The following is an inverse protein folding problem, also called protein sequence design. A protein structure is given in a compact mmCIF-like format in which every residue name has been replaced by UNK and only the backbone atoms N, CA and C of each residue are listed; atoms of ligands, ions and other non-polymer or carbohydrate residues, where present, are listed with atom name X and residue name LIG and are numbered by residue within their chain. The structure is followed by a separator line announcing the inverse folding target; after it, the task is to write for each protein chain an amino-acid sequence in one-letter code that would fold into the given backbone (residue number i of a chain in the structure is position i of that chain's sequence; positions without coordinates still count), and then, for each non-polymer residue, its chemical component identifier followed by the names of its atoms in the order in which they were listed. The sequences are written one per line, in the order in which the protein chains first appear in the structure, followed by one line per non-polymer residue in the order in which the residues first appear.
data_IF_277753657160
#
_entry.id   IF_277753657160
#
_cell.length_a   1.000
_cell.length_b   1.000
_cell.length_c   1.000
_cell.angle_alpha   90.00
_cell.angle_beta   90.00
_cell.angle_gamma   90.00
#
_symmetry.space_group_name_H-M   'P 1'
#
loop_
_entity.id
_entity.type
_entity.pdbx_description
1 polymer ?
#
# COMPACT_ATOMS: atom_id res chain seq x y z
N UNK A 1 25.11 -4.58 -78.87
CA UNK A 1 26.18 -3.99 -79.79
C UNK A 1 26.79 -2.82 -79.48
N UNK A 2 28.12 -2.78 -78.92
CA UNK A 2 29.08 -1.94 -78.87
C UNK A 2 28.08 -0.74 -77.67
N UNK A 3 28.78 -0.26 -76.65
CA UNK A 3 30.57 0.80 -76.68
C UNK A 3 30.21 0.82 -75.31
N UNK A 4 31.65 0.29 -74.48
CA UNK A 4 32.84 1.05 -74.34
C UNK A 4 33.12 2.68 -73.89
N UNK A 5 33.99 2.54 -73.01
CA UNK A 5 34.70 3.65 -72.18
C UNK A 5 33.95 4.46 -70.94
N UNK A 6 34.61 4.49 -69.87
CA UNK A 6 36.06 5.06 -69.62
C UNK A 6 36.18 5.21 -68.27
N UNK A 7 38.02 5.25 -67.93
CA UNK A 7 38.23 5.38 -66.22
C UNK A 7 37.89 6.93 -66.09
N UNK A 8 38.01 7.43 -64.89
CA UNK A 8 38.16 8.28 -64.06
C UNK A 8 39.15 7.77 -62.75
N UNK A 9 40.18 8.18 -62.58
CA UNK A 9 40.78 7.83 -61.29
C UNK A 9 40.85 9.75 -60.51
N UNK A 10 40.87 9.79 -59.26
CA UNK A 10 41.50 10.93 -58.42
C UNK A 10 41.13 10.56 -56.90
N UNK A 11 42.46 10.24 -56.60
CA UNK A 11 43.36 10.92 -55.60
C UNK A 11 42.97 11.72 -54.04
N UNK A 12 43.65 11.21 -53.40
CA UNK A 12 43.27 11.64 -51.64
C UNK A 12 42.62 12.90 -51.33
N UNK A 13 42.01 12.67 -50.83
CA UNK A 13 41.51 14.24 -49.68
C UNK A 13 42.76 14.32 -48.43
N UNK A 14 43.77 15.05 -48.25
CA UNK A 14 44.10 15.63 -47.16
C UNK A 14 44.68 16.78 -46.18
N UNK A 15 43.60 17.08 -45.47
CA UNK A 15 43.31 18.67 -44.75
C UNK A 15 44.12 17.82 -43.34
N UNK A 16 44.98 19.22 -42.81
CA UNK A 16 45.12 18.90 -41.17
C UNK A 16 44.77 19.93 -40.75
N UNK A 17 43.74 19.49 -39.46
CA UNK A 17 43.13 19.94 -38.72
C UNK A 17 43.66 19.72 -37.27
N UNK A 18 44.99 20.33 -36.54
CA UNK A 18 45.06 20.05 -35.66
C UNK A 18 44.88 21.37 -33.98
N UNK A 19 43.95 20.96 -33.93
CA UNK A 19 43.80 21.78 -32.24
C UNK A 19 43.72 20.80 -31.04
N UNK A 20 44.43 21.21 -29.94
CA UNK A 20 44.18 19.87 -28.94
C UNK A 20 43.21 20.39 -28.55
N UNK A 21 42.85 19.09 -27.19
CA UNK A 21 42.28 19.93 -25.82
C UNK A 21 41.79 17.85 -25.57
N UNK A 22 42.04 17.64 -24.62
CA UNK A 22 42.14 16.49 -23.22
C UNK A 22 41.07 16.70 -22.98
N UNK A 23 39.78 15.36 -23.47
CA UNK A 23 38.75 15.52 -22.54
C UNK A 23 38.72 14.14 -21.99
N UNK A 24 38.13 14.55 -20.96
CA UNK A 24 37.95 13.85 -19.46
C UNK A 24 37.17 12.53 -19.64
N UNK A 25 37.67 11.04 -19.42
CA UNK A 25 36.87 10.08 -19.46
C UNK A 25 35.96 10.16 -18.26
N UNK A 26 34.54 10.49 -18.88
CA UNK A 26 33.28 10.48 -17.80
C UNK A 26 32.22 9.25 -18.65
N UNK A 27 32.45 7.83 -18.45
CA UNK A 27 31.57 7.03 -18.95
C UNK A 27 30.11 6.98 -18.68
N UNK A 28 29.28 7.64 -19.32
CA UNK A 28 27.78 7.57 -19.62
C UNK A 28 27.20 5.57 -19.57
N UNK A 29 27.14 5.31 -18.26
CA UNK A 29 25.62 4.06 -18.60
C UNK A 29 24.68 4.41 -17.68
N UNK A 30 23.65 4.68 -18.30
CA UNK A 30 22.38 4.87 -17.66
C UNK A 30 22.15 3.64 -16.51
N UNK A 31 21.33 3.62 -15.60
CA UNK A 31 20.35 3.02 -14.74
C UNK A 31 19.87 3.75 -13.17
N UNK A 32 19.30 5.21 -13.91
CA UNK A 32 18.98 5.94 -12.51
C UNK A 32 17.67 5.12 -12.34
N UNK A 33 18.09 4.18 -11.41
CA UNK A 33 17.04 3.48 -10.86
C UNK A 33 16.96 4.32 -9.30
N UNK A 34 16.81 5.42 -8.98
CA UNK A 34 16.62 6.38 -8.11
C UNK A 34 14.73 6.08 -8.04
N UNK A 35 14.58 5.22 -6.98
CA UNK A 35 12.98 4.84 -6.40
C UNK A 35 13.37 4.54 -5.19
N UNK A 36 14.27 4.96 -4.37
CA UNK A 36 14.56 5.27 -3.03
C UNK A 36 13.48 6.34 -2.17
N UNK A 37 12.27 6.68 -2.59
CA UNK A 37 11.56 7.62 -2.20
C UNK A 37 11.34 6.04 -0.45
N UNK A 38 12.26 6.64 0.45
CA UNK A 38 11.72 5.88 1.43
C UNK A 38 10.36 6.43 1.89
N UNK A 39 9.01 5.17 1.77
CA UNK A 39 8.32 5.99 1.75
C UNK A 39 7.77 6.41 3.36
N UNK A 40 7.86 7.21 3.63
CA UNK A 40 7.52 7.62 4.85
C UNK A 40 6.33 7.42 5.42
N UNK A 41 6.36 6.36 5.88
CA UNK A 41 4.64 5.51 6.37
C UNK A 41 3.85 6.37 6.98
N UNK A 42 2.98 7.31 5.68
CA UNK A 42 1.98 8.18 6.37
C UNK A 42 1.47 7.79 7.17
N UNK A 43 0.67 8.25 8.17
CA UNK A 43 0.37 7.98 8.90
C UNK A 43 -1.28 8.56 8.67
N UNK A 44 -2.30 8.55 9.46
CA UNK A 44 -3.58 8.67 9.02
C UNK A 44 -4.71 8.96 10.25
N UNK A 45 -4.46 8.17 11.24
CA UNK A 45 -4.79 8.56 12.78
C UNK A 45 -4.78 7.50 13.35
N UNK A 46 -5.56 6.87 14.04
CA UNK A 46 -5.60 6.30 15.45
C UNK A 46 -6.89 5.15 15.39
N UNK A 47 -6.29 4.03 15.75
CA UNK A 47 -7.74 2.76 15.88
C UNK A 47 -7.65 2.53 17.31
N UNK A 48 -8.90 2.65 17.69
CA UNK A 48 -9.21 2.23 19.09
C UNK A 48 -10.09 0.92 19.38
N UNK A 49 -9.61 -0.28 19.90
CA UNK A 49 -11.00 -1.36 20.35
C UNK A 49 -10.90 -1.17 21.79
N UNK A 50 -12.00 -0.71 22.98
CA UNK A 50 -11.94 -1.24 24.21
C UNK A 50 -11.85 -2.63 24.27
N UNK A 51 -12.45 -3.39 24.12
CA UNK A 51 -13.28 -4.68 24.63
C UNK A 51 -11.82 -5.68 23.89
N UNK A 52 -11.09 -5.19 23.45
CA UNK A 52 -9.65 -5.94 22.87
C UNK A 52 -8.80 -4.83 24.15
N UNK A 53 -8.81 -3.76 24.60
CA UNK A 53 -7.59 -3.42 24.67
C UNK A 53 -6.65 -2.54 23.99
N UNK A 54 -6.98 -2.47 22.27
CA UNK A 54 -6.23 -2.06 21.98
C UNK A 54 -5.87 -0.55 21.33
N UNK A 55 -4.78 -0.28 21.09
CA UNK A 55 -4.99 1.22 20.32
C UNK A 55 -3.87 0.54 19.48
N UNK A 56 -3.65 1.48 18.29
CA UNK A 56 -3.05 1.50 17.47
C UNK A 56 -3.12 2.61 16.55
N UNK A 57 -1.73 2.57 15.80
CA UNK A 57 -1.43 3.63 14.73
C UNK A 57 -2.28 3.15 13.36
N UNK A 58 -2.68 3.98 12.63
CA UNK A 58 -3.27 3.40 11.27
C UNK A 58 -2.49 4.25 10.41
N UNK A 59 -1.58 3.40 9.37
CA UNK A 59 -0.68 4.07 7.90
C UNK A 59 -1.44 3.59 7.00
N UNK A 60 -1.08 4.61 5.84
CA UNK A 60 -1.69 4.68 4.38
C UNK A 60 -1.01 2.98 3.94
N UNK A 61 -1.56 1.72 3.47
CA UNK A 61 -1.33 0.90 2.97
C UNK A 61 -1.22 -0.38 3.70
N UNK A 62 -1.58 -1.59 2.86
CA UNK A 62 -1.87 -2.76 3.60
C UNK A 62 -0.51 -3.79 3.23
N UNK A 63 0.69 -3.23 3.55
CA UNK A 63 2.14 -4.42 3.65
C UNK A 63 2.48 -4.78 4.80
N UNK A 64 3.38 -5.80 4.93
CA UNK A 64 4.35 -5.86 6.02
C UNK A 64 4.80 -4.62 6.96
N UNK A 65 5.40 -3.83 6.34
CA UNK A 65 6.42 -2.82 6.54
C UNK A 65 4.89 -1.71 7.43
N UNK A 66 3.68 -1.90 7.10
CA UNK A 66 2.90 -0.78 7.80
C UNK A 66 2.19 -1.92 9.29
N UNK A 67 2.02 -3.52 9.02
CA UNK A 67 1.87 -3.80 9.83
C UNK A 67 2.73 -4.00 10.70
N UNK A 68 4.23 -4.25 10.63
CA UNK A 68 4.85 -4.40 11.77
C UNK A 68 4.92 -3.38 12.55
N UNK A 69 4.86 -2.42 11.96
CA UNK A 69 4.50 -0.70 13.19
C UNK A 69 3.46 -0.27 13.66
N UNK A 70 1.97 -0.89 13.11
CA UNK A 70 0.58 -0.73 13.77
C UNK A 70 -0.55 -1.18 12.24
N UNK A 71 -1.33 -1.10 12.50
CA UNK A 71 -2.47 -1.14 11.81
C UNK A 71 -2.37 -0.47 9.95
N UNK A 72 -3.11 -0.97 8.42
CA UNK A 72 -2.63 -0.27 7.82
C UNK A 72 -4.30 -0.55 7.29
N UNK A 73 -4.45 0.96 6.74
CA UNK A 73 -5.32 0.89 5.61
C UNK A 73 -5.33 0.69 4.53
N UNK A 74 -6.38 0.30 3.34
CA UNK A 74 -6.46 0.24 1.98
C UNK A 74 -6.20 1.52 1.25
N UNK A 75 -5.47 1.63 0.63
CA UNK A 75 -5.70 2.64 -0.32
C UNK A 75 -6.62 3.02 -1.07
N UNK A 76 -7.13 4.34 -1.01
CA UNK A 76 -8.53 4.44 -1.92
C UNK A 76 -9.91 4.35 -0.53
N UNK A 77 -10.26 3.82 0.81
CA UNK A 77 -10.34 3.58 1.67
C UNK A 77 -11.31 5.36 1.58
N UNK A 78 -12.26 5.40 1.92
CA UNK A 78 -13.02 6.76 2.38
C UNK A 78 -13.07 7.43 3.52
N UNK A 79 -13.22 8.22 3.75
CA UNK A 79 -12.94 9.15 4.98
C UNK A 79 -14.17 8.51 5.72
N UNK A 80 -13.69 8.64 7.46
CA UNK A 80 -14.55 7.66 8.02
C UNK A 80 -15.76 8.68 8.21
N UNK A 81 -16.68 7.99 8.42
CA UNK A 81 -18.42 8.25 8.45
C UNK A 81 -19.42 8.88 6.89
N UNK A 82 -18.36 8.84 6.45
CA UNK A 82 -18.95 8.99 5.28
C UNK A 82 -18.95 7.36 4.19
N UNK A 83 -20.12 7.45 3.56
CA UNK A 83 -20.39 6.19 2.89
C UNK A 83 -19.41 5.12 1.93
N UNK A 84 -19.35 4.12 1.84
CA UNK A 84 -18.24 3.27 1.35
C UNK A 84 -17.57 2.76 2.65
N UNK A 85 -16.46 2.01 2.17
CA UNK A 85 -15.96 0.66 3.09
C UNK A 85 -14.24 0.91 3.36
N UNK A 86 -14.60 1.29 5.14
CA UNK A 86 -12.68 1.49 5.31
C UNK A 86 -11.96 0.33 5.64
N UNK A 87 -11.06 -0.10 4.69
CA UNK A 87 -10.68 -1.21 4.94
C UNK A 87 -9.04 -1.30 5.80
N UNK A 88 -9.14 -1.99 7.04
CA UNK A 88 -8.15 -2.05 8.04
C UNK A 88 -7.32 -3.42 8.40
N UNK A 89 -6.43 -3.30 8.10
CA UNK A 89 -5.86 -4.62 8.35
C UNK A 89 -4.48 -4.54 9.38
N UNK A 90 -4.47 -5.68 9.74
CA UNK A 90 -2.97 -5.86 10.93
C UNK A 90 -2.99 -7.20 11.03
N UNK A 91 -1.66 -7.23 11.88
CA UNK A 91 -1.27 -8.51 12.28
C UNK A 91 -2.03 -9.56 13.34
N UNK A 92 -1.86 -10.89 13.04
CA UNK A 92 -2.61 -11.44 14.58
C UNK A 92 -1.47 -12.23 15.21
N UNK A 93 -0.35 -12.78 14.87
CA UNK A 93 0.33 -13.58 15.17
C UNK A 93 1.71 -13.13 15.62
N UNK A 94 2.61 -11.78 14.78
CA UNK A 94 3.53 -11.23 15.05
C UNK A 94 3.90 -10.69 16.47
N UNK A 95 5.21 -10.32 16.49
CA UNK A 95 5.75 -9.22 17.36
C UNK A 95 4.55 -8.06 17.91
N UNK A 96 4.19 -7.63 16.88
CA UNK A 96 3.35 -6.20 17.22
C UNK A 96 1.99 -7.31 16.33
N UNK A 97 1.24 -7.59 17.30
CA UNK A 97 -0.24 -7.75 17.01
C UNK A 97 -1.33 -7.47 17.73
N UNK A 98 -2.13 -5.98 17.02
CA UNK A 98 -3.11 -5.51 17.64
C UNK A 98 -4.34 -6.65 17.35
N UNK A 99 -4.23 -7.47 16.70
CA UNK A 99 -5.56 -7.99 15.89
C UNK A 99 -5.54 -10.12 16.47
N UNK A 100 -4.45 -10.06 17.85
CA UNK A 100 -4.20 -11.05 18.30
C UNK A 100 -5.67 -11.51 18.72
N UNK A 101 -6.17 -11.15 19.05
CA UNK A 101 -7.37 -11.40 20.09
C UNK A 101 -9.11 -11.26 19.34
N UNK A 102 -8.72 -10.56 18.11
CA UNK A 102 -9.50 -10.06 17.59
C UNK A 102 -11.10 -11.29 17.21
N UNK A 103 -11.19 -12.15 17.33
CA UNK A 103 -12.05 -13.39 17.28
C UNK A 103 -13.11 -13.36 18.53
N UNK A 104 -12.59 -12.63 19.76
CA UNK A 104 -13.39 -12.27 21.11
C UNK A 104 -14.03 -11.05 20.92
N UNK A 105 -14.16 -10.15 19.51
CA UNK A 105 -14.73 -9.07 19.37
C UNK A 105 -16.22 -9.73 18.98
N UNK A 106 -17.01 -9.01 19.55
CA UNK A 106 -18.39 -9.67 19.33
C UNK A 106 -19.76 -8.47 18.74
N UNK A 107 -20.68 -8.81 17.75
CA UNK A 107 -21.57 -7.94 17.64
C UNK A 107 -22.12 -6.84 18.78
N UNK A 108 -22.14 -5.75 18.75
CA UNK A 108 -22.25 -4.56 19.38
C UNK A 108 -21.35 -3.50 20.36
N UNK A 109 -19.82 -4.61 19.73
CA UNK A 109 -18.51 -3.56 20.57
C UNK A 109 -18.55 -2.59 19.44
N UNK A 110 -17.82 -1.87 20.52
CA UNK A 110 -17.52 -0.66 19.41
C UNK A 110 -16.07 -0.38 19.38
N UNK A 111 -15.69 -0.05 18.08
CA UNK A 111 -14.65 0.47 17.28
C UNK A 111 -14.56 1.73 17.22
N UNK A 112 -14.03 2.50 16.91
CA UNK A 112 -12.67 4.05 16.84
C UNK A 112 -12.26 4.38 16.32
N UNK A 113 -11.98 5.23 15.17
CA UNK A 113 -11.29 6.16 14.29
C UNK A 113 -11.03 7.03 14.92
N UNK A 114 -10.09 7.48 15.23
CA UNK A 114 -9.47 9.14 16.08
C UNK A 114 -8.70 9.82 14.52
N UNK A 115 -9.24 10.61 13.93
CA UNK A 115 -8.91 11.31 12.75
C UNK A 115 -9.11 12.17 12.91
N UNK A 116 -7.77 13.52 12.21
CA UNK A 116 -7.62 14.98 12.73
C UNK A 116 -8.51 15.71 13.61
N UNK A 117 -8.41 14.88 14.74
CA UNK A 117 -8.79 15.57 16.23
C UNK A 117 -10.77 15.15 16.18
N UNK A 118 -11.22 14.77 15.20
CA UNK A 118 -12.52 13.96 15.42
C UNK A 118 -12.33 12.22 16.18
N UNK A 119 -13.72 12.12 16.59
CA UNK A 119 -13.31 10.09 16.85
C UNK A 119 -14.59 9.84 16.20
N UNK A 120 -14.60 8.70 15.34
CA UNK A 120 -15.77 8.35 14.55
C UNK A 120 -16.00 7.29 15.18
N UNK A 121 -16.94 6.75 15.36
CA UNK A 121 -17.64 5.62 16.45
C UNK A 121 -18.22 4.60 15.76
N UNK A 122 -17.66 3.25 14.95
CA UNK A 122 -18.50 2.05 14.60
C UNK A 122 -19.47 0.90 15.48
N UNK A 123 -19.67 -0.14 15.00
CA UNK A 123 -20.02 -0.65 16.10
C UNK A 123 -19.71 -2.00 15.19
N UNK A 124 -19.61 -3.16 15.70
CA UNK A 124 -19.68 -4.81 15.52
C UNK A 124 -21.06 -5.25 14.77
N UNK A 125 -20.91 -5.18 13.48
CA UNK A 125 -21.98 -5.61 13.25
C UNK A 125 -22.42 -7.42 12.77
N UNK A 126 -21.05 -7.68 12.22
CA UNK A 126 -20.99 -9.44 11.88
C UNK A 126 -19.31 -9.73 11.91
N UNK A 127 -19.28 -10.99 11.98
CA UNK A 127 -17.95 -11.65 11.69
C UNK A 127 -17.83 -12.47 11.00
N UNK A 128 -16.78 -12.73 9.74
CA UNK A 128 -16.86 -13.68 8.64
C UNK A 128 -15.43 -14.04 8.53
N UNK A 129 -15.15 -15.54 8.46
CA UNK A 129 -14.00 -16.16 7.90
C UNK A 129 -14.05 -16.30 6.36
N UNK A 130 -12.99 -15.76 5.85
CA UNK A 130 -12.81 -15.77 4.51
C UNK A 130 -11.67 -15.97 3.65
N UNK A 131 -11.43 -17.08 2.61
CA UNK A 131 -9.98 -17.10 1.79
C UNK A 131 -9.50 -15.67 1.78
N UNK A 132 -8.23 -16.28 2.02
CA UNK A 132 -7.28 -14.91 1.68
C UNK A 132 -7.44 -14.24 0.31
N UNK A 133 -7.88 -14.94 -0.74
CA UNK A 133 -8.26 -14.50 -2.00
C UNK A 133 -9.41 -13.49 -1.81
N UNK A 134 -9.94 -13.58 -1.15
CA UNK A 134 -11.34 -13.06 -0.96
C UNK A 134 -11.19 -11.25 -1.11
N UNK A 135 -10.98 -10.75 -2.25
CA UNK A 135 -10.95 -9.11 -1.86
C UNK A 135 -11.90 -8.46 -2.35
N UNK A 136 -13.18 -9.16 -2.60
CA UNK A 136 -14.67 -8.19 -2.08
C UNK A 136 -15.24 -7.91 -0.88
N UNK A 137 -13.92 -8.22 -0.19
CA UNK A 137 -14.05 -7.97 1.45
C UNK A 137 -13.79 -6.11 1.49
N UNK A 138 -12.85 -5.72 0.05
CA UNK A 138 -12.71 -4.52 -0.02
C UNK A 138 -13.72 -3.56 -0.59
N UNK A 139 -14.18 -3.98 -1.32
CA UNK A 139 -15.54 -3.11 -1.98
C UNK A 139 -16.87 -1.84 -1.58
N UNK A 140 -16.71 -1.34 -1.83
CA UNK A 140 -17.51 -0.10 -1.42
C UNK A 140 -18.74 -0.56 -0.82
N UNK A 141 -19.37 0.00 0.12
CA UNK A 141 -20.80 -0.54 0.91
C UNK A 141 -21.81 1.18 0.91
N UNK A 142 -23.31 0.97 0.33
CA UNK A 142 -23.73 2.43 0.37
C UNK A 142 -23.75 2.78 1.78
N UNK A 143 -23.86 2.38 2.89
CA UNK A 143 -23.34 2.91 4.03
C UNK A 143 -21.92 3.20 5.00
N UNK A 144 -21.94 3.78 5.51
CA UNK A 144 -20.75 4.32 6.26
C UNK A 144 -20.08 2.80 7.08
N UNK A 145 -18.94 2.09 6.74
CA UNK A 145 -18.70 0.93 6.96
C UNK A 145 -17.23 0.51 7.09
N UNK A 146 -16.75 -0.26 8.53
CA UNK A 146 -15.71 -0.58 8.24
C UNK A 146 -14.98 -1.99 8.55
N UNK A 147 -14.45 -2.64 7.50
CA UNK A 147 -14.39 -3.65 7.90
C UNK A 147 -12.91 -4.01 8.67
N UNK A 148 -12.50 -4.83 9.12
CA UNK A 148 -11.05 -5.55 9.73
C UNK A 148 -10.78 -6.49 9.34
N UNK A 149 -9.67 -6.88 8.96
CA UNK A 149 -9.33 -7.90 8.50
C UNK A 149 -7.67 -8.95 9.38
N UNK A 150 -7.62 -9.91 9.23
CA UNK A 150 -6.16 -10.29 9.37
C UNK A 150 -5.78 -11.91 9.28
N UNK A 151 -4.86 -12.29 9.47
CA UNK A 151 -4.41 -13.49 9.43
C UNK A 151 -5.39 -15.06 9.76
N UNK A 152 -6.10 -15.99 9.49
CA UNK A 152 -6.42 -17.07 10.27
C UNK A 152 -6.51 -18.11 9.29
N UNK A 153 -6.22 -19.32 10.57
CA UNK A 153 -6.46 -19.41 11.85
C UNK A 153 -4.97 -18.93 12.77
N UNK A 154 -5.01 -18.49 14.08
CA UNK A 154 -3.78 -18.66 14.78
C UNK A 154 -2.49 -18.95 13.80
N UNK A 155 -1.45 -18.86 13.26
CA UNK A 155 -0.19 -19.36 13.40
C UNK A 155 -0.74 -19.43 11.95
N UNK A 156 -1.66 -19.47 10.75
CA UNK A 156 -1.36 -19.73 9.50
C UNK A 156 -2.09 -18.63 8.67
N UNK A 157 -1.60 -18.77 7.97
CA UNK A 157 -2.39 -17.49 6.34
C UNK A 157 -3.68 -17.66 5.47
N UNK A 158 -3.87 -18.91 5.63
CA UNK A 158 -4.85 -19.79 4.54
C UNK A 158 -6.10 -18.88 4.65
N UNK A 159 -6.42 -17.70 5.35
CA UNK A 159 -8.00 -17.64 5.96
C UNK A 159 -7.30 -15.98 6.62
N UNK A 160 -8.96 -15.02 6.34
CA UNK A 160 -9.14 -13.99 7.03
C UNK A 160 -10.20 -14.12 7.58
N UNK A 161 -10.00 -13.42 8.73
CA UNK A 161 -10.69 -13.18 10.14
C UNK A 161 -11.55 -11.54 9.92
N UNK A 162 -12.63 -11.34 9.42
CA UNK A 162 -13.37 -10.13 9.02
C UNK A 162 -13.98 -9.66 10.39
N UNK A 163 -14.43 -8.61 10.57
CA UNK A 163 -15.02 -7.46 11.14
C UNK A 163 -15.58 -6.66 10.41
N UNK A 164 -16.85 -6.72 10.61
CA UNK A 164 -18.09 -5.84 9.68
C UNK A 164 -17.89 -4.97 10.85
N UNK A 165 -18.17 -3.30 11.22
CA UNK A 165 -18.83 -2.85 11.35
C UNK A 165 -19.58 -1.65 11.54
N UNK A 166 -20.31 -0.93 11.71
CA UNK A 166 -21.67 -0.04 10.81
C UNK A 166 -21.46 1.09 11.31
N UNK A 167 -21.08 2.67 10.86
CA UNK A 167 -20.81 4.37 11.73
C UNK A 167 -21.93 4.41 12.35
N UNK A 168 -21.88 5.02 13.50
CA UNK A 168 -23.07 5.17 14.53
C UNK A 168 -22.89 6.88 14.53
N UNK A 169 -23.40 7.48 13.98
CA UNK A 169 -23.71 9.34 13.94
C UNK A 169 -23.51 9.45 15.47
N UNK A 170 -22.83 10.65 15.64
CA UNK A 170 -23.09 11.02 17.03
C UNK A 170 -24.27 12.44 17.37
#
# INVERSE_FOLDING_TARGET
MRRLGIFLAALACAIPATNAHASAQSTSTMRDENHSVSATQKQLGQLRIPALGVTSTIFQGVTNAQFDIGVGEWPGSPQPGTNGNIVIGGHRTSAKRPFAKIDKLKKGDAIFIIRDGKTFRYVVSRTLVVTKNDIWITRPTATATLTLFTCHPVGKTSHRYIIRASYVPR
#
